data_IF_927551974302
#
_entry.id   IF_927551974302
#
_cell.length_a   1.000
_cell.length_b   1.000
_cell.length_c   1.000
_cell.angle_alpha   90.00
_cell.angle_beta   90.00
_cell.angle_gamma   90.00
#
_symmetry.space_group_name_H-M   'P 1'
#
loop_
_entity.id
_entity.type
_entity.pdbx_description
1 polymer ?
#
# COMPACT_ATOMS: atom_id res chain seq x y z
N UNK A 1 -23.32 -36.63 -43.14
CA UNK A 1 -23.50 -36.79 -41.98
C UNK A 1 -22.40 -37.83 -42.44
N UNK A 2 -20.96 -37.48 -41.36
CA UNK A 2 -20.00 -38.52 -41.34
C UNK A 2 -20.23 -39.30 -39.63
N UNK A 3 -20.61 -40.01 -39.70
CA UNK A 3 -20.61 -40.67 -37.95
C UNK A 3 -18.75 -41.16 -38.07
N UNK A 4 -18.39 -40.29 -36.23
CA UNK A 4 -16.99 -41.05 -36.18
C UNK A 4 -17.24 -41.97 -35.21
N UNK A 5 -16.69 -42.78 -35.04
CA UNK A 5 -16.67 -44.57 -34.19
C UNK A 5 -15.44 -44.06 -32.50
N UNK A 6 -15.88 -43.76 -31.75
CA UNK A 6 -15.03 -43.98 -30.50
C UNK A 6 -14.17 -45.23 -30.17
N UNK A 7 -13.34 -45.46 -29.96
CA UNK A 7 -12.47 -46.59 -29.80
C UNK A 7 -12.55 -46.72 -28.05
N UNK A 8 -12.70 -47.70 -27.67
CA UNK A 8 -12.80 -47.52 -26.16
C UNK A 8 -10.96 -48.20 -25.73
N UNK A 9 -10.08 -47.67 -25.74
CA UNK A 9 -8.70 -48.69 -24.90
C UNK A 9 -8.71 -48.23 -23.58
N UNK A 10 -8.82 -49.44 -23.05
CA UNK A 10 -9.13 -50.45 -21.20
C UNK A 10 -7.65 -50.13 -20.95
N UNK A 11 -7.65 -49.29 -20.08
CA UNK A 11 -6.28 -49.00 -19.59
C UNK A 11 -5.88 -49.83 -17.85
N UNK A 12 -5.14 -50.36 -17.89
CA UNK A 12 -4.29 -51.47 -17.21
C UNK A 12 -4.25 -50.49 -15.58
N UNK A 13 -4.57 -51.12 -14.55
CA UNK A 13 -4.42 -50.41 -13.41
C UNK A 13 -3.10 -51.55 -12.79
N UNK A 14 -2.27 -50.92 -12.58
CA UNK A 14 -0.88 -51.84 -11.79
C UNK A 14 -0.95 -51.51 -10.49
N UNK A 15 -1.27 -52.44 -9.65
CA UNK A 15 -1.47 -51.70 -8.25
C UNK A 15 -0.18 -52.31 -7.73
N UNK A 16 1.00 -51.25 -7.01
CA UNK A 16 2.27 -51.28 -6.62
C UNK A 16 1.41 -51.13 -5.18
N UNK A 17 1.82 -52.81 -4.26
CA UNK A 17 2.23 -52.96 -2.86
C UNK A 17 3.01 -51.43 -2.23
N UNK A 18 2.60 -50.52 -1.42
CA UNK A 18 3.26 -49.66 -0.99
C UNK A 18 3.71 -50.21 0.51
N UNK A 19 5.09 -50.48 1.19
CA UNK A 19 5.38 -50.81 2.40
C UNK A 19 5.15 -49.70 3.20
N UNK A 20 4.57 -50.12 4.36
CA UNK A 20 4.35 -49.15 5.22
C UNK A 20 4.98 -48.31 6.14
N UNK A 21 5.45 -47.44 5.48
CA UNK A 21 6.66 -46.08 6.47
C UNK A 21 6.67 -46.21 8.02
N UNK A 22 6.66 -46.66 9.01
CA UNK A 22 6.33 -46.15 10.02
C UNK A 22 6.38 -44.60 10.68
N UNK A 23 5.30 -44.56 10.48
CA UNK A 23 4.77 -42.78 11.14
C UNK A 23 5.49 -42.88 12.36
N UNK A 24 6.70 -41.68 11.93
CA UNK A 24 7.10 -41.12 13.50
C UNK A 24 6.12 -40.19 14.11
N UNK A 25 6.04 -40.31 15.31
CA UNK A 25 5.21 -38.83 16.36
C UNK A 25 5.70 -37.79 16.09
N UNK A 26 6.17 -37.03 15.11
CA UNK A 26 6.01 -35.67 15.05
C UNK A 26 5.04 -35.31 15.85
N UNK A 27 4.94 -35.14 16.80
CA UNK A 27 4.23 -34.45 17.52
C UNK A 27 4.07 -32.65 16.75
N UNK A 28 2.56 -32.25 15.77
CA UNK A 28 2.49 -31.32 15.58
C UNK A 28 2.52 -30.11 16.28
N UNK A 29 3.89 -29.14 16.56
CA UNK A 29 4.27 -27.84 17.21
C UNK A 29 3.33 -27.05 16.83
N UNK A 30 2.09 -26.89 17.99
CA UNK A 30 1.24 -25.82 17.51
C UNK A 30 2.43 -24.73 17.41
N UNK A 31 1.88 -23.66 16.38
CA UNK A 31 2.83 -22.30 16.37
C UNK A 31 2.39 -21.48 17.09
N UNK A 32 3.90 -20.96 17.58
CA UNK A 32 3.23 -19.80 18.60
C UNK A 32 2.47 -18.46 18.61
N UNK A 33 2.09 -18.32 19.18
CA UNK A 33 0.52 -17.15 19.03
C UNK A 33 1.40 -16.06 18.44
N UNK A 34 1.03 -15.27 17.53
CA UNK A 34 1.51 -14.24 16.76
C UNK A 34 1.41 -13.27 17.99
N UNK A 35 3.00 -12.21 17.32
CA UNK A 35 2.99 -11.57 18.48
C UNK A 35 1.91 -9.87 18.04
N UNK A 36 1.46 -9.11 18.96
CA UNK A 36 0.38 -8.30 18.82
C UNK A 36 0.69 -7.27 18.42
N UNK A 37 0.86 -7.12 16.95
CA UNK A 37 1.26 -5.89 15.75
C UNK A 37 -0.27 -4.96 16.32
N UNK A 38 0.27 -4.12 15.84
CA UNK A 38 -0.83 -2.36 15.66
C UNK A 38 -1.72 -3.24 14.74
N UNK A 39 -1.64 -3.82 13.40
CA UNK A 39 -2.36 -4.15 12.68
C UNK A 39 -2.99 -5.74 12.81
N UNK A 40 -2.38 -6.39 13.94
CA UNK A 40 -3.42 -7.32 14.49
C UNK A 40 -4.66 -6.50 15.26
N UNK A 41 -4.16 -6.07 15.89
CA UNK A 41 -5.37 -5.11 16.40
C UNK A 41 -6.17 -4.53 15.72
N UNK A 42 -5.66 -4.02 14.65
CA UNK A 42 -6.82 -3.30 13.64
C UNK A 42 -7.98 -4.41 13.17
N UNK A 43 -6.90 -5.06 12.56
CA UNK A 43 -8.05 -6.46 11.57
C UNK A 43 -8.96 -6.63 12.63
N UNK A 44 -8.81 -7.09 13.86
CA UNK A 44 -9.77 -7.34 15.13
C UNK A 44 -10.72 -6.00 15.45
N UNK A 45 -10.46 -4.97 14.92
CA UNK A 45 -11.55 -3.86 15.23
C UNK A 45 -12.19 -3.78 13.85
N UNK A 46 -12.19 -4.35 12.66
CA UNK A 46 -12.30 -4.04 11.48
C UNK A 46 -13.94 -5.09 11.50
N UNK A 47 -14.90 -4.43 11.32
CA UNK A 47 -16.06 -5.23 11.53
C UNK A 47 -16.09 -6.33 10.88
N UNK A 48 -17.09 -7.07 10.49
CA UNK A 48 -17.64 -8.68 10.00
C UNK A 48 -17.73 -7.80 8.46
N UNK A 49 -18.50 -6.29 8.15
CA UNK A 49 -18.67 -6.25 6.79
C UNK A 49 -17.36 -5.42 6.15
N UNK A 50 -16.36 -5.39 7.02
CA UNK A 50 -14.72 -4.91 6.38
C UNK A 50 -14.51 -3.38 6.73
N UNK A 51 -16.21 -2.87 7.11
CA UNK A 51 -15.58 -1.52 7.65
C UNK A 51 -15.08 -1.43 8.56
N UNK A 52 -14.50 0.18 8.67
CA UNK A 52 -13.14 0.44 10.46
C UNK A 52 -14.38 1.56 10.85
N UNK A 53 -14.50 1.95 12.20
CA UNK A 53 -14.49 2.24 13.05
C UNK A 53 -14.21 3.47 12.85
N UNK A 54 -14.79 4.96 12.81
CA UNK A 54 -14.15 6.19 12.41
C UNK A 54 -12.81 6.27 13.89
N UNK A 55 -13.03 6.21 15.22
CA UNK A 55 -11.98 6.32 16.08
C UNK A 55 -11.05 5.11 15.92
N UNK A 56 -11.52 4.33 15.08
CA UNK A 56 -10.00 3.04 14.74
C UNK A 56 -9.19 3.71 13.41
N UNK A 57 -9.59 4.09 12.71
CA UNK A 57 -9.25 4.46 11.39
C UNK A 57 -8.64 6.22 11.94
N UNK A 58 -8.79 6.66 12.72
CA UNK A 58 -8.00 8.00 13.28
C UNK A 58 -6.81 7.75 14.34
N UNK A 59 -7.09 6.38 15.19
CA UNK A 59 -6.02 5.77 15.81
C UNK A 59 -4.76 5.33 14.84
N UNK A 60 -5.43 4.72 13.84
CA UNK A 60 -4.45 4.44 13.02
C UNK A 60 -3.71 5.37 12.44
N UNK A 61 -4.09 6.62 11.64
CA UNK A 61 -3.82 7.53 11.30
C UNK A 61 -2.73 8.01 11.93
N UNK A 62 -2.95 8.48 13.56
CA UNK A 62 -2.46 9.32 14.51
C UNK A 62 -0.92 8.06 15.03
N UNK A 63 -1.13 6.86 14.67
CA UNK A 63 0.26 6.12 14.45
C UNK A 63 1.09 6.13 13.69
N UNK A 64 0.73 6.44 12.26
CA UNK A 64 1.59 6.49 11.26
C UNK A 64 1.91 7.84 11.10
N UNK A 65 1.38 9.25 11.44
CA UNK A 65 1.78 9.65 11.18
C UNK A 65 2.02 10.43 12.69
N UNK A 66 1.46 10.79 13.68
CA UNK A 66 1.33 11.42 14.61
C UNK A 66 0.38 11.83 15.41
N UNK A 67 -0.03 12.54 15.93
CA UNK A 67 -1.23 13.31 16.90
C UNK A 67 -1.55 14.36 15.80
N UNK A 68 -3.09 14.38 15.79
CA UNK A 68 -3.84 15.09 14.41
C UNK A 68 -4.32 16.45 15.36
N UNK A 69 -4.03 18.09 15.06
CA UNK A 69 -4.30 18.88 16.22
C UNK A 69 -5.90 19.07 16.81
N UNK A 70 -6.11 19.35 17.46
CA UNK A 70 -7.96 19.29 17.65
C UNK A 70 -8.11 17.92 17.66
N UNK A 71 -7.78 16.83 17.61
CA UNK A 71 -8.21 15.26 17.61
C UNK A 71 -7.53 14.49 18.52
N UNK A 72 -8.76 13.75 19.34
CA UNK A 72 -7.88 13.00 20.13
C UNK A 72 -8.24 11.51 20.45
N UNK A 73 -7.89 10.53 19.54
CA UNK A 73 -7.93 9.26 19.63
C UNK A 73 -7.16 8.55 20.75
N UNK A 74 -7.97 7.02 21.14
CA UNK A 74 -6.98 6.00 22.23
C UNK A 74 -6.26 5.63 21.10
N UNK A 75 -4.96 5.31 21.42
CA UNK A 75 -3.94 4.53 20.63
C UNK A 75 -4.55 2.93 20.56
N UNK A 76 -4.47 2.47 19.44
CA UNK A 76 -4.53 0.83 19.78
C UNK A 76 -3.38 0.34 20.59
N UNK A 77 -3.15 -0.96 21.27
CA UNK A 77 -2.15 -1.93 21.76
C UNK A 77 -1.21 -2.40 20.13
N UNK A 78 0.06 -1.94 20.74
CA UNK A 78 1.17 -2.60 19.08
C UNK A 78 2.03 -1.25 19.26
N UNK A 79 3.09 -1.46 18.56
CA UNK A 79 4.16 0.11 18.43
C UNK A 79 3.47 0.33 16.87
N UNK A 80 2.88 1.51 17.05
CA UNK A 80 3.36 2.31 15.18
C UNK A 80 2.42 1.43 14.40
N UNK A 81 2.41 2.53 13.46
CA UNK A 81 1.54 2.02 11.81
C UNK A 81 2.76 2.37 10.96
N UNK A 82 3.61 1.29 10.45
CA UNK A 82 4.52 1.71 9.67
C UNK A 82 3.95 1.89 7.85
N UNK A 83 3.03 1.49 7.90
CA UNK A 83 2.07 1.64 6.79
C UNK A 83 1.41 2.87 6.84
N UNK A 84 1.24 3.68 6.17
CA UNK A 84 1.50 5.11 5.98
C UNK A 84 0.40 5.33 4.89
N UNK A 85 -0.08 4.10 3.84
CA UNK A 85 -1.00 4.43 2.65
C UNK A 85 -2.26 3.84 3.44
N UNK A 86 -1.98 2.87 3.96
CA UNK A 86 -3.39 2.17 4.61
C UNK A 86 -4.15 2.92 5.52
N UNK A 87 -3.46 3.53 6.46
CA UNK A 87 -3.87 4.45 7.21
C UNK A 87 -3.83 5.93 7.16
N UNK A 88 -3.52 6.42 5.87
CA UNK A 88 -3.94 7.48 5.14
C UNK A 88 -5.44 7.18 4.38
N UNK A 89 -5.38 5.97 3.99
CA UNK A 89 -6.62 5.63 2.88
C UNK A 89 -7.91 5.49 3.73
N UNK A 90 -7.64 4.72 5.20
CA UNK A 90 -9.06 4.11 6.18
C UNK A 90 -9.74 5.40 6.71
N UNK A 91 -8.79 6.87 6.42
CA UNK A 91 -9.56 8.01 6.72
C UNK A 91 -10.27 9.01 5.27
N UNK A 92 -9.14 8.63 4.06
CA UNK A 92 -10.23 9.14 3.51
C UNK A 92 -11.13 8.95 2.43
N UNK A 93 -11.05 7.25 2.71
CA UNK A 93 -11.63 6.26 2.19
C UNK A 93 -12.74 5.87 3.07
N UNK A 94 -12.90 5.45 4.31
CA UNK A 94 -13.95 4.51 4.85
C UNK A 94 -14.49 5.22 5.60
N UNK A 95 -13.87 6.79 6.46
CA UNK A 95 -14.45 7.27 7.30
C UNK A 95 -14.57 8.94 6.72
N UNK A 96 -14.22 9.30 5.86
CA UNK A 96 -14.36 10.88 5.76
C UNK A 96 -15.69 11.70 6.03
N UNK A 97 -17.03 11.17 5.64
CA UNK A 97 -17.63 11.73 5.51
C UNK A 97 -18.44 11.46 6.78
N UNK A 98 -18.15 10.85 8.21
CA UNK A 98 -18.17 10.66 9.42
C UNK A 98 -17.42 11.81 10.30
N UNK A 99 -16.21 12.62 9.20
CA UNK A 99 -15.20 13.35 10.41
C UNK A 99 -16.58 14.33 10.17
N UNK A 100 -15.76 15.46 11.68
CA UNK A 100 -16.31 17.16 11.15
C UNK A 100 -14.87 17.80 10.71
N UNK A 101 -15.19 19.25 9.79
CA UNK A 101 -14.90 20.06 9.23
C UNK A 101 -13.44 19.96 9.66
N UNK A 102 -13.20 20.27 10.62
CA UNK A 102 -11.90 20.39 11.68
C UNK A 102 -10.79 19.13 11.83
N UNK A 103 -11.64 17.85 11.59
CA UNK A 103 -10.63 16.96 11.39
C UNK A 103 -10.55 16.69 10.24
N UNK A 104 -11.21 16.49 9.69
CA UNK A 104 -10.84 16.72 7.82
C UNK A 104 -9.55 17.59 7.36
N UNK A 105 -10.04 18.54 7.96
CA UNK A 105 -8.87 19.56 7.66
C UNK A 105 -7.55 19.32 8.44
N UNK A 106 -7.44 18.76 9.61
CA UNK A 106 -6.25 18.36 10.42
C UNK A 106 -5.58 17.06 9.73
N UNK A 107 -6.45 15.94 8.89
CA UNK A 107 -6.00 15.09 8.24
C UNK A 107 -5.43 15.66 6.74
N UNK A 108 -6.13 16.69 5.92
CA UNK A 108 -5.30 17.12 4.80
C UNK A 108 -4.19 17.68 4.90
N UNK A 109 -4.39 18.76 6.03
CA UNK A 109 -2.89 19.74 6.40
C UNK A 109 -1.69 18.63 6.08
N UNK A 110 -1.77 17.15 7.03
CA UNK A 110 -0.71 16.29 7.67
C UNK A 110 -0.59 15.48 5.72
N UNK A 111 -1.39 15.22 5.09
CA UNK A 111 -1.22 14.54 3.95
C UNK A 111 -0.89 15.41 2.61
N UNK A 112 -1.36 16.50 2.85
CA UNK A 112 -1.30 17.96 1.59
C UNK A 112 0.74 18.14 1.92
N UNK A 113 1.85 17.68 1.39
CA UNK A 113 3.05 18.05 1.44
C UNK A 113 3.15 19.34 1.07
N UNK A 114 4.06 20.53 1.86
CA UNK A 114 4.10 21.84 1.86
C UNK A 114 5.08 22.54 0.48
N UNK A 115 6.13 21.11 -0.09
CA UNK A 115 7.13 21.60 -1.35
C UNK A 115 6.78 20.70 -2.42
N UNK A 116 5.06 20.26 -3.10
CA UNK A 116 4.89 19.56 -3.86
C UNK A 116 6.18 19.94 -5.32
N UNK A 117 6.79 18.79 -5.56
CA UNK A 117 7.36 18.81 -6.85
C UNK A 117 6.93 17.57 -7.58
N UNK A 118 7.09 17.97 -9.26
CA UNK A 118 6.74 16.79 -9.71
C UNK A 118 7.75 15.53 -10.62
N UNK A 119 7.61 14.51 -10.76
CA UNK A 119 8.27 13.58 -11.69
C UNK A 119 7.18 13.69 -12.84
N UNK A 120 7.93 14.15 -14.16
CA UNK A 120 7.59 14.11 -15.04
C UNK A 120 6.70 12.45 -15.35
N UNK A 121 5.95 12.44 -16.29
CA UNK A 121 5.41 11.07 -17.12
C UNK A 121 6.55 11.12 -18.07
N UNK A 122 6.47 9.53 -18.13
CA UNK A 122 8.00 9.02 -18.97
C UNK A 122 6.79 8.66 -19.99
N UNK A 123 6.86 9.14 -21.31
CA UNK A 123 6.39 8.28 -22.40
C UNK A 123 6.89 7.16 -22.71
N UNK A 124 8.15 6.10 -22.27
CA UNK A 124 8.75 5.05 -22.56
C UNK A 124 9.23 4.15 -21.28
N UNK A 125 8.81 3.09 -21.02
CA UNK A 125 9.27 2.21 -19.80
C UNK A 125 11.56 2.35 -20.39
N UNK A 126 12.12 3.03 -19.21
CA UNK A 126 13.19 2.99 -19.49
C UNK A 126 14.27 1.59 -19.24
N UNK A 127 14.09 0.63 -20.59
CA UNK A 127 14.61 -0.93 -20.33
C UNK A 127 16.34 -0.32 -19.94
N UNK A 128 16.39 -1.53 -19.04
CA UNK A 128 17.81 -1.68 -18.50
C UNK A 128 18.77 -1.16 -17.77
N UNK A 129 18.56 -0.22 -16.78
CA UNK A 129 19.08 0.95 -16.31
C UNK A 129 19.37 0.57 -14.85
N UNK A 130 20.90 0.01 -14.40
CA UNK A 130 21.08 -0.40 -13.66
C UNK A 130 21.16 0.75 -12.34
N UNK A 131 20.50 0.39 -11.40
CA UNK A 131 20.52 1.18 -10.18
C UNK A 131 21.52 1.60 -9.84
N UNK A 132 21.92 3.07 -10.19
CA UNK A 132 23.32 3.51 -8.91
C UNK A 132 23.03 3.91 -7.83
N UNK A 133 24.15 3.49 -6.73
CA UNK A 133 24.04 3.62 -5.52
C UNK A 133 23.60 4.73 -4.89
N UNK A 134 22.48 5.60 -3.99
CA UNK A 134 22.73 7.12 -3.07
C UNK A 134 22.68 7.90 -4.13
N UNK A 135 21.54 8.28 -4.60
CA UNK A 135 21.18 9.38 -4.71
C UNK A 135 20.91 10.54 -3.85
N UNK A 136 20.68 11.37 -3.65
CA UNK A 136 20.46 12.41 -2.81
C UNK A 136 19.12 13.05 -3.06
N UNK A 137 19.02 12.92 -4.24
CA UNK A 137 17.85 13.57 -5.29
C UNK A 137 16.45 12.49 -4.80
N UNK A 138 15.61 12.88 -4.50
CA UNK A 138 14.44 12.35 -4.16
C UNK A 138 13.70 11.54 -5.74
N UNK A 139 13.65 12.74 -6.47
CA UNK A 139 13.13 12.82 -7.95
C UNK A 139 13.84 11.47 -8.52
N UNK A 140 15.16 11.28 -8.70
CA UNK A 140 15.72 10.57 -9.23
C UNK A 140 15.58 9.69 -8.98
N UNK A 141 15.27 9.18 -7.94
CA UNK A 141 15.09 7.18 -6.90
C UNK A 141 13.66 7.63 -7.74
N UNK A 142 12.55 8.15 -7.42
CA UNK A 142 11.51 8.07 -7.76
C UNK A 142 10.92 7.54 -9.38
N UNK A 143 11.70 8.21 -9.83
CA UNK A 143 11.98 8.30 -11.60
C UNK A 143 12.20 7.03 -12.38
N UNK A 144 13.11 6.22 -11.24
CA UNK A 144 14.00 4.85 -11.64
C UNK A 144 13.15 4.18 -11.40
N UNK A 145 12.64 4.10 -10.24
CA UNK A 145 12.10 2.81 -9.35
C UNK A 145 10.70 2.73 -10.39
N UNK A 146 10.03 3.94 -10.83
CA UNK A 146 8.75 4.10 -11.63
C UNK A 146 9.44 3.30 -12.92
N UNK A 147 10.61 3.59 -13.45
CA UNK A 147 10.72 3.25 -14.28
C UNK A 147 11.07 1.62 -14.44
N UNK A 148 11.35 0.92 -13.62
CA UNK A 148 12.30 0.07 -13.38
C UNK A 148 10.80 -1.07 -13.16
N UNK A 149 9.62 -0.87 -12.46
CA UNK A 149 7.92 -1.44 -11.89
C UNK A 149 7.65 -1.09 -13.65
N UNK A 150 7.27 0.21 -13.98
CA UNK A 150 7.04 -0.35 -15.45
C UNK A 150 7.51 -0.99 -16.88
N UNK A 151 8.52 -1.33 -16.40
CA UNK A 151 9.29 -2.70 -17.15
C UNK A 151 9.06 -3.56 -17.07
N UNK A 152 8.35 -4.48 -15.71
CA UNK A 152 8.22 -5.32 -15.37
C UNK A 152 7.04 -5.51 -15.23
N UNK A 153 6.06 -4.65 -15.04
CA UNK A 153 4.38 -4.32 -15.94
C UNK A 153 4.03 -4.75 -16.91
N UNK A 154 5.10 -4.39 -18.13
CA UNK A 154 4.66 -3.74 -19.36
C UNK A 154 3.54 -2.91 -19.71
N UNK A 155 4.02 -1.87 -18.79
CA UNK A 155 2.72 -0.18 -19.07
C UNK A 155 3.91 0.85 -18.21
N UNK A 156 3.25 1.94 -19.00
CA UNK A 156 3.86 3.15 -17.98
C UNK A 156 2.62 3.52 -17.47
N UNK A 157 3.48 4.26 -16.36
CA UNK A 157 1.90 5.31 -15.64
C UNK A 157 1.99 6.50 -16.40
N UNK A 158 0.19 6.25 -16.33
CA UNK A 158 0.11 7.42 -17.29
C UNK A 158 -0.49 9.28 -16.55
N UNK A 159 -0.39 8.73 -15.41
CA UNK A 159 -0.42 10.12 -14.45
C UNK A 159 0.98 10.44 -13.46
N UNK A 160 1.39 11.69 -13.64
CA UNK A 160 2.64 11.99 -13.02
C UNK A 160 2.28 11.92 -11.55
N UNK A 161 3.57 11.70 -11.03
CA UNK A 161 4.11 11.21 -9.74
C UNK A 161 4.37 12.84 -9.19
N UNK A 162 3.80 12.94 -8.35
CA UNK A 162 4.24 14.00 -7.22
C UNK A 162 4.85 13.78 -5.88
N UNK A 163 5.94 14.74 -5.08
CA UNK A 163 5.97 14.41 -4.23
C UNK A 163 6.91 15.42 -3.60
N UNK A 164 6.75 15.76 -2.09
CA UNK A 164 7.24 16.56 -1.32
C UNK A 164 7.67 15.55 0.32
N UNK A 165 8.19 16.52 0.97
CA UNK A 165 8.06 16.20 2.42
C UNK A 165 7.40 16.90 3.41
N UNK A 166 6.53 15.27 3.87
CA UNK A 166 5.52 16.27 4.83
C UNK A 166 6.22 16.48 6.24
N UNK A 167 5.46 17.30 6.96
CA UNK A 167 5.56 17.47 8.47
C UNK A 167 4.50 16.76 9.59
N UNK A 168 4.59 15.21 9.40
CA UNK A 168 3.86 14.70 10.52
C UNK A 168 3.31 15.12 11.63
N UNK A 169 3.42 16.16 12.08
CA UNK A 169 3.85 16.30 13.85
C UNK A 169 5.34 15.42 13.70
N UNK A 170 4.82 16.03 15.59
CA UNK A 170 5.95 15.68 16.40
C UNK A 170 6.85 13.99 16.02
N UNK A 171 7.60 13.73 16.35
CA UNK A 171 8.26 12.39 16.10
C UNK A 171 7.90 11.13 16.30
N UNK A 172 6.79 10.89 16.58
CA UNK A 172 5.98 10.22 17.34
C UNK A 172 5.68 9.06 16.61
N UNK A 173 5.30 9.46 14.68
CA UNK A 173 4.13 8.63 13.98
C UNK A 173 5.69 7.46 13.36
N UNK A 174 4.98 6.13 12.99
CA UNK A 174 5.89 5.27 12.57
C UNK A 174 6.18 4.95 10.59
N UNK A 175 5.16 5.68 10.25
CA UNK A 175 5.16 5.57 8.35
C UNK A 175 6.67 6.38 7.75
N UNK A 176 7.19 6.09 6.72
CA UNK A 176 8.05 6.68 6.51
C UNK A 176 8.17 7.26 5.03
N UNK A 177 6.94 6.80 4.46
CA UNK A 177 6.49 7.33 3.12
C UNK A 177 4.56 7.25 2.99
N UNK A 178 4.33 7.45 2.40
CA UNK A 178 3.01 7.24 2.14
C UNK A 178 2.54 7.62 0.34
N UNK A 179 1.89 6.95 -0.36
CA UNK A 179 1.18 7.08 -1.39
C UNK A 179 0.10 7.87 -1.83
N UNK A 180 -0.85 8.76 -2.19
CA UNK A 180 -2.54 9.09 -2.19
C UNK A 180 -2.46 9.62 -3.23
N UNK A 181 -3.88 9.20 -3.98
CA UNK A 181 -4.24 9.39 -4.98
C UNK A 181 -4.74 10.38 -4.88
N UNK A 182 -4.35 11.38 -6.04
CA UNK A 182 -5.00 13.19 -6.31
C UNK A 182 -5.76 13.60 -6.93
N UNK A 183 -6.17 14.68 -7.19
CA UNK A 183 -6.76 15.37 -8.09
C UNK A 183 -5.50 16.28 -8.95
N UNK A 184 -5.97 16.79 -10.35
CA UNK A 184 -4.51 17.46 -10.78
C UNK A 184 -3.59 18.55 -10.16
N UNK A 185 -4.21 19.50 -8.95
CA UNK A 185 -3.36 20.06 -8.17
C UNK A 185 -2.84 19.44 -7.04
N UNK A 186 -3.02 18.18 -6.96
CA UNK A 186 -2.34 17.81 -5.91
C UNK A 186 -3.31 17.41 -4.29
N UNK A 187 -4.34 17.65 -4.58
CA UNK A 187 -5.52 17.27 -3.10
C UNK A 187 -5.30 15.95 -3.13
N UNK A 188 -5.25 15.24 -2.05
CA UNK A 188 -5.80 13.92 -2.29
C UNK A 188 -7.04 13.79 -2.40
N UNK A 189 -7.77 12.81 -3.08
CA UNK A 189 -9.04 12.40 -3.27
C UNK A 189 -9.27 11.62 -2.04
N UNK A 190 -10.96 12.20 -2.24
CA UNK A 190 -11.57 11.00 -1.14
C UNK A 190 -12.73 10.27 -1.69
N UNK A 191 -13.36 9.56 -1.12
CA UNK A 191 -14.70 8.34 -1.39
C UNK A 191 -15.81 8.70 -2.36
N UNK A 192 -15.80 10.38 -2.12
CA UNK A 192 -17.16 10.47 -2.78
C UNK A 192 -16.85 11.32 -4.69
N UNK A 193 -15.75 11.46 -4.70
CA UNK A 193 -14.69 11.81 -5.80
C UNK A 193 -15.19 10.39 -6.47
N UNK A 194 -15.69 11.02 -7.73
CA UNK A 194 -15.85 10.12 -8.49
C UNK A 194 -14.95 10.40 -9.74
N UNK A 195 -14.22 11.34 -9.90
CA UNK A 195 -13.32 11.68 -10.92
C UNK A 195 -11.95 10.73 -10.74
N UNK A 196 -11.71 10.39 -12.36
CA UNK A 196 -10.01 10.13 -12.41
C UNK A 196 -9.31 10.40 -11.56
N UNK A 197 -8.11 9.78 -11.05
CA UNK A 197 -6.92 10.01 -10.56
C UNK A 197 -6.47 10.98 -11.87
N UNK A 198 -6.00 12.21 -11.18
CA UNK A 198 -5.15 12.81 -11.98
C UNK A 198 -3.62 12.66 -11.65
N UNK A 199 -3.27 12.96 -10.49
CA UNK A 199 -1.77 12.67 -9.86
C UNK A 199 -1.87 11.19 -9.13
N UNK A 200 -0.82 11.01 -8.44
CA UNK A 200 -0.37 10.34 -7.49
C UNK A 200 0.51 11.33 -6.64
N UNK A 201 -0.09 11.44 -5.37
CA UNK A 201 1.39 11.91 -4.26
C UNK A 201 2.02 11.31 -3.60
N UNK A 202 3.34 10.88 -3.48
CA UNK A 202 4.47 10.59 -2.31
C UNK A 202 4.48 11.52 -1.46
N UNK A 203 4.34 11.42 -0.21
CA UNK A 203 4.76 12.19 0.71
C UNK A 203 5.76 11.38 1.73
N UNK A 204 7.08 11.88 2.29
CA UNK A 204 7.97 11.57 2.65
C UNK A 204 8.23 12.15 3.55
N UNK A 205 8.61 11.29 4.93
CA UNK A 205 8.91 11.35 6.40
C UNK A 205 10.56 12.20 6.35
N UNK A 206 10.76 13.45 6.47
CA UNK A 206 12.16 14.14 7.03
C UNK A 206 12.88 12.70 7.83
N UNK A 207 14.19 12.64 7.55
CA UNK A 207 14.65 11.62 7.93
C UNK A 207 14.29 10.04 7.39
N UNK A 208 13.48 10.07 6.74
CA UNK A 208 13.20 8.89 6.01
C UNK A 208 14.40 7.83 4.83
N UNK A 209 15.05 9.32 4.36
CA UNK A 209 16.15 8.83 3.65
C UNK A 209 17.39 9.23 4.41
N UNK A 210 18.49 8.39 3.68
CA UNK A 210 19.68 8.51 4.29
C UNK A 210 20.31 7.82 5.22
N UNK A 211 19.52 6.80 5.76
CA UNK A 211 19.69 6.15 7.00
C UNK A 211 20.96 5.29 6.30
N UNK A 212 21.52 5.42 5.85
CA UNK A 212 22.58 4.57 5.25
C UNK A 212 22.26 3.41 4.38
N UNK A 213 21.02 2.64 4.87
CA UNK A 213 20.68 1.08 4.26
C UNK A 213 19.91 2.04 3.14
N UNK A 214 20.52 1.81 1.64
CA UNK A 214 19.65 2.56 0.55
C UNK A 214 18.93 0.91 -0.43
N UNK A 215 19.26 0.19 0.35
CA UNK A 215 18.34 -1.07 0.19
C UNK A 215 17.09 -0.97 0.74
N UNK A 216 17.05 -0.53 1.98
CA UNK A 216 15.57 -0.12 3.04
C UNK A 216 15.26 1.20 2.05
N UNK A 217 15.57 1.99 1.78
CA UNK A 217 14.96 3.04 1.29
C UNK A 217 14.50 3.23 0.35
N UNK A 218 15.02 2.06 -1.13
CA UNK A 218 14.76 1.76 -2.31
C UNK A 218 13.55 0.76 -2.13
N UNK A 219 13.30 -0.27 -1.30
CA UNK A 219 12.03 -0.91 -0.97
C UNK A 219 10.77 0.23 -0.42
N UNK A 220 10.97 0.96 0.62
CA UNK A 220 9.94 1.84 0.60
C UNK A 220 9.36 2.59 -0.42
N UNK A 221 10.10 3.73 -1.64
CA UNK A 221 9.95 4.07 -2.52
C UNK A 221 9.44 2.86 -3.82
N UNK A 222 10.05 2.08 -3.67
CA UNK A 222 9.21 0.76 -4.28
C UNK A 222 7.50 0.39 -4.17
N UNK A 223 7.52 0.14 -2.68
CA UNK A 223 6.24 0.22 -2.54
C UNK A 223 5.18 1.40 -2.66
N UNK A 224 5.44 2.41 -2.06
CA UNK A 224 4.65 3.70 -3.14
C UNK A 224 4.76 4.03 -4.13
N UNK A 225 5.69 3.79 -5.06
CA UNK A 225 5.43 3.82 -6.53
C UNK A 225 4.55 2.94 -7.18
N UNK A 226 4.36 1.96 -6.22
CA UNK A 226 3.86 0.64 -6.80
C UNK A 226 2.02 0.83 -6.54
N UNK A 227 2.07 1.50 -5.75
CA UNK A 227 0.44 2.31 -5.69
C UNK A 227 0.27 3.17 -6.09
N UNK A 228 0.96 3.92 -6.94
CA UNK A 228 0.86 4.95 -8.06
C UNK A 228 0.35 3.95 -9.16
N UNK A 229 0.84 3.31 -9.66
CA UNK A 229 0.72 2.51 -10.30
C UNK A 229 -0.37 1.52 -10.77
N UNK A 230 -1.37 1.65 -9.37
CA UNK A 230 -2.97 0.93 -8.83
C UNK A 230 -3.52 2.00 -9.05
N UNK A 231 -3.05 3.27 -8.40
CA UNK A 231 -4.11 4.44 -8.63
C UNK A 231 -4.29 5.01 -10.32
N UNK A 232 -3.18 4.42 -10.77
CA UNK A 232 -3.70 4.66 -12.58
C UNK A 232 -4.10 3.19 -13.33
N UNK A 233 -4.91 2.55 -12.35
CA UNK A 233 -5.94 1.36 -12.90
C UNK A 233 -7.21 1.98 -12.52
N UNK A 234 -7.88 3.02 -11.64
CA UNK A 234 -8.42 3.37 -10.74
C UNK A 234 -9.19 4.65 -10.82
N UNK A 235 -10.44 4.35 -10.79
CA UNK A 235 -11.28 5.89 -9.97
C UNK A 235 -11.28 5.68 -8.52
N UNK A 236 -11.36 7.40 -8.15
CA UNK A 236 -11.61 7.02 -6.35
C UNK A 236 -12.11 6.24 -6.22
N UNK A 237 -13.25 6.09 -6.24
CA UNK A 237 -14.43 5.28 -5.94
C UNK A 237 -14.10 3.56 -6.28
N UNK A 238 -13.34 3.47 -7.37
CA UNK A 238 -12.58 1.83 -7.48
C UNK A 238 -11.36 1.67 -6.67
N UNK A 239 -10.63 2.39 -6.12
CA UNK A 239 -9.59 2.09 -5.23
C UNK A 239 -10.20 1.58 -3.68
N UNK A 240 -11.07 1.99 -3.44
CA UNK A 240 -11.79 1.81 -2.12
C UNK A 240 -12.19 0.05 -2.40
N UNK A 241 -13.17 0.02 -3.26
CA UNK A 241 -13.20 -1.75 -3.60
C UNK A 241 -12.29 -2.57 -3.54
N UNK A 242 -10.74 -2.17 -3.55
CA UNK A 242 -10.27 -3.19 -3.89
C UNK A 242 -9.56 -3.75 -2.32
N UNK A 243 -9.72 -4.50 -1.85
CA UNK A 243 -9.41 -5.30 -0.69
C UNK A 243 -7.95 -4.86 -0.38
N UNK A 244 -7.51 -4.79 1.02
CA UNK A 244 -6.55 -4.09 1.32
C UNK A 244 -5.52 -4.84 1.14
N UNK A 245 -5.53 -6.23 1.21
CA UNK A 245 -4.30 -6.93 0.44
C UNK A 245 -4.25 -7.29 -0.62
N UNK A 246 -4.87 -6.73 -1.70
CA UNK A 246 -4.86 -6.41 -3.03
C UNK A 246 -3.81 -5.05 -2.69
N UNK A 247 -4.23 -4.56 -2.46
CA UNK A 247 -4.19 -2.68 -2.23
C UNK A 247 -2.65 -2.56 -1.68
N UNK A 248 -2.30 -3.33 -0.50
CA UNK A 248 -1.06 -2.88 0.17
C UNK A 248 0.12 -4.33 -0.39
N UNK A 249 -0.11 -4.79 -1.70
CA UNK A 249 0.66 -5.81 -1.93
C UNK A 249 0.79 -7.12 -1.03
N UNK A 250 0.21 -7.26 -0.51
CA UNK A 250 0.10 -8.35 0.50
C UNK A 250 -0.05 -9.70 0.10
N UNK A 251 -0.28 -10.08 -1.39
CA UNK A 251 -0.92 -11.10 -2.21
C UNK A 251 1.01 -11.35 -2.71
N UNK A 252 1.57 -12.07 -1.82
CA UNK A 252 2.57 -12.91 -1.98
C UNK A 252 2.71 -13.90 -1.89
#
# INVERSE_FOLDING_TARGET
MRTRRAAIGACLIVIAAATPTAAGDDAVRLPKPAPKTFETELIKRTRPDGTVPVKVALAAFEAAFGPLDGVRVRPLPGKGMSDGTLAAELVLFDVWDELTPSQQEAVLDVLTPRDLREVPTSAAPAVGRALPRGTDDLGVTLDRVRDEIASRLGRSLTIPIRYGFGDPGDDEGTARATATPASADGTPLTADETSPVASCTIMVRPGATGTGDSARDLSIFAHEVFHCFQFDLHTGAEIIAVPDWVREGQAA
#
